data_IF_195698739598
#
_entry.id   IF_195698739598
#
_cell.length_a   1.000
_cell.length_b   1.000
_cell.length_c   1.000
_cell.angle_alpha   90.00
_cell.angle_beta   90.00
_cell.angle_gamma   90.00
#
_symmetry.space_group_name_H-M   'P 1'
#
loop_
_entity.id
_entity.type
_entity.pdbx_description
1 polymer ?
#
# COMPACT_ATOMS: atom_id res chain seq x y z
N UNK A 1 4.19 -6.93 -24.01
CA UNK A 1 3.46 -6.11 -23.27
C UNK A 1 4.03 -4.31 -23.59
N UNK A 2 3.06 -3.62 -23.11
CA UNK A 2 3.82 -2.17 -23.53
C UNK A 2 3.31 -1.42 -22.29
N UNK A 3 4.56 -0.67 -22.15
CA UNK A 3 4.09 0.28 -20.92
C UNK A 3 3.72 1.53 -21.02
N UNK A 4 2.90 2.06 -20.11
CA UNK A 4 2.14 3.38 -20.62
C UNK A 4 2.41 4.10 -18.90
N UNK A 5 3.60 5.61 -19.35
CA UNK A 5 3.61 6.24 -18.02
C UNK A 5 1.97 7.04 -17.74
N UNK A 6 1.59 6.81 -16.43
CA UNK A 6 0.79 7.34 -15.48
C UNK A 6 0.62 9.63 -15.93
N UNK A 7 0.95 9.64 -16.78
CA UNK A 7 1.90 11.16 -16.13
C UNK A 7 1.05 11.81 -17.53
N UNK A 8 1.59 13.17 -18.10
CA UNK A 8 1.30 13.95 -19.11
C UNK A 8 0.73 13.47 -20.44
N UNK A 9 -0.44 13.78 -20.99
CA UNK A 9 -1.00 12.80 -21.99
C UNK A 9 -1.18 11.63 -22.03
N UNK A 10 -1.12 10.92 -20.77
CA UNK A 10 -0.98 9.15 -20.70
C UNK A 10 -2.12 8.55 -20.64
N UNK A 11 -3.07 9.48 -21.11
CA UNK A 11 -4.26 9.05 -22.16
C UNK A 11 -4.59 9.03 -23.37
N UNK A 12 -4.12 9.99 -23.88
CA UNK A 12 -4.00 9.72 -25.46
C UNK A 12 -2.87 9.03 -25.92
N UNK A 13 -2.28 8.42 -24.72
CA UNK A 13 -0.86 7.62 -25.30
C UNK A 13 -1.57 6.58 -25.17
N UNK A 14 -2.40 6.06 -24.07
CA UNK A 14 -3.21 4.67 -23.43
C UNK A 14 -4.17 4.36 -25.13
N UNK A 15 -5.00 5.49 -25.46
CA UNK A 15 -5.54 5.30 -26.71
C UNK A 15 -4.70 4.62 -27.85
N UNK A 16 -3.67 5.31 -28.39
CA UNK A 16 -2.82 4.90 -28.80
C UNK A 16 -2.24 3.80 -29.08
N UNK A 17 -2.08 3.13 -27.71
CA UNK A 17 -1.55 1.61 -27.51
C UNK A 17 -3.15 0.85 -28.02
N UNK A 18 -4.22 1.10 -27.18
CA UNK A 18 -5.15 0.17 -27.85
C UNK A 18 -5.38 0.50 -29.58
N UNK A 19 -5.20 1.62 -29.89
CA UNK A 19 -5.63 1.30 -31.84
C UNK A 19 -3.82 0.62 -32.63
N UNK A 20 -2.99 0.62 -31.81
CA UNK A 20 -2.13 -0.16 -32.09
C UNK A 20 -2.44 -1.75 -31.73
N UNK A 21 -2.94 -2.28 -31.08
CA UNK A 21 -3.32 -3.36 -30.32
C UNK A 21 -4.39 -4.17 -31.29
N UNK A 22 -5.46 -3.28 -31.64
CA UNK A 22 -6.02 -4.02 -33.00
C UNK A 22 -6.00 -4.07 -34.21
N UNK A 23 -4.85 -2.92 -34.22
CA UNK A 23 -4.77 -2.95 -36.15
C UNK A 23 -3.64 -4.22 -36.21
N UNK A 24 -2.92 -4.56 -35.07
CA UNK A 24 -2.05 -5.87 -34.82
C UNK A 24 -2.16 -6.90 -33.85
N UNK A 25 -3.39 -7.81 -34.41
CA UNK A 25 -4.16 -8.57 -33.18
C UNK A 25 -3.04 -9.78 -32.93
N UNK A 26 -2.00 -10.42 -34.31
CA UNK A 26 -0.97 -11.48 -34.58
C UNK A 26 0.14 -11.04 -33.45
N UNK A 27 -0.03 -9.80 -33.08
CA UNK A 27 1.47 -9.51 -32.13
C UNK A 27 0.83 -9.98 -30.58
N UNK A 28 0.02 -10.01 -30.05
CA UNK A 28 -1.18 -10.19 -29.34
C UNK A 28 -0.30 -9.44 -27.88
N UNK A 29 -0.65 -8.13 -28.70
CA UNK A 29 0.22 -7.01 -27.15
C UNK A 29 -0.89 -6.95 -25.99
N UNK A 30 -0.17 -6.42 -25.14
CA UNK A 30 -1.24 -6.46 -23.86
C UNK A 30 -0.72 -4.40 -23.66
N UNK A 31 -1.39 -3.42 -23.30
CA UNK A 31 -1.37 -2.47 -22.40
C UNK A 31 -0.83 -3.00 -20.99
N UNK A 32 -0.83 -2.15 -20.14
CA UNK A 32 -0.35 -1.84 -19.09
C UNK A 32 0.15 -0.05 -18.45
N UNK A 33 -0.65 0.74 -17.61
CA UNK A 33 -0.64 1.40 -17.39
C UNK A 33 0.49 1.78 -15.84
N UNK A 34 1.76 2.40 -15.63
CA UNK A 34 2.70 2.25 -15.22
C UNK A 34 3.13 3.43 -14.59
N UNK A 35 3.30 3.52 -13.11
CA UNK A 35 3.54 4.94 -12.31
C UNK A 35 4.65 5.51 -13.09
N UNK A 36 4.84 7.01 -13.28
CA UNK A 36 6.19 7.30 -13.71
C UNK A 36 6.82 8.21 -12.82
N UNK A 37 6.17 8.19 -11.57
CA UNK A 37 6.49 8.58 -10.40
C UNK A 37 8.06 8.72 -9.57
N UNK A 38 8.98 9.42 -9.64
CA UNK A 38 10.62 9.50 -9.72
C UNK A 38 11.01 9.16 -10.91
N UNK A 39 10.18 8.73 -12.61
CA UNK A 39 11.11 8.59 -13.36
C UNK A 39 12.22 9.88 -14.00
N UNK A 40 11.31 11.09 -13.80
CA UNK A 40 12.13 11.90 -14.39
C UNK A 40 13.53 12.45 -13.28
N UNK A 41 13.64 11.87 -11.91
CA UNK A 41 14.49 11.83 -11.25
C UNK A 41 15.54 10.89 -11.66
N UNK A 42 15.36 9.66 -11.65
CA UNK A 42 16.05 8.88 -12.21
C UNK A 42 16.72 9.14 -13.39
N UNK A 43 16.00 9.74 -14.43
CA UNK A 43 16.46 10.21 -15.70
C UNK A 43 17.85 10.91 -15.71
N UNK A 44 17.76 11.80 -14.76
CA UNK A 44 19.04 13.15 -14.83
C UNK A 44 19.41 12.27 -13.48
N UNK A 45 19.52 11.54 -13.11
CA UNK A 45 20.40 10.99 -12.17
C UNK A 45 21.74 10.60 -12.52
N UNK A 46 23.02 10.95 -11.86
CA UNK A 46 24.44 10.20 -11.99
C UNK A 46 24.08 8.65 -12.50
N UNK A 47 23.83 7.97 -11.41
CA UNK A 47 23.96 6.63 -12.09
C UNK A 47 22.79 6.06 -13.65
N UNK A 48 21.65 6.94 -13.80
CA UNK A 48 20.96 6.56 -15.22
C UNK A 48 22.11 7.41 -15.96
N UNK A 49 22.62 8.55 -15.79
CA UNK A 49 23.79 8.58 -16.76
C UNK A 49 25.08 8.11 -17.33
N UNK A 50 26.02 6.91 -16.11
CA UNK A 50 26.22 5.79 -16.23
C UNK A 50 25.68 4.29 -16.92
N UNK A 51 24.28 4.15 -16.41
CA UNK A 51 24.07 2.84 -17.28
C UNK A 51 23.56 3.20 -18.66
N UNK A 52 23.11 4.55 -18.76
CA UNK A 52 22.97 4.90 -20.38
C UNK A 52 23.47 5.73 -20.77
N UNK A 53 24.75 5.97 -21.04
CA UNK A 53 25.47 7.35 -21.63
C UNK A 53 25.26 7.80 -23.00
N UNK A 54 24.61 6.85 -23.85
CA UNK A 54 24.44 7.35 -24.99
C UNK A 54 23.14 7.35 -25.23
N UNK A 55 22.24 7.52 -24.38
CA UNK A 55 20.93 8.11 -24.41
C UNK A 55 20.66 9.53 -23.47
N UNK A 56 20.03 10.43 -24.54
CA UNK A 56 19.38 11.44 -23.66
C UNK A 56 18.25 11.22 -22.50
N UNK A 57 18.24 12.48 -21.73
CA UNK A 57 17.68 12.24 -20.72
C UNK A 57 15.93 12.22 -21.02
N UNK A 58 15.45 12.62 -21.52
CA UNK A 58 14.01 12.36 -22.18
C UNK A 58 13.77 11.13 -22.36
N UNK A 59 15.05 10.19 -23.02
CA UNK A 59 14.37 8.69 -23.65
C UNK A 59 14.86 7.64 -22.14
N UNK A 60 15.88 8.05 -21.06
CA UNK A 60 16.08 7.20 -20.03
C UNK A 60 14.89 7.18 -18.93
N UNK A 61 13.59 8.37 -19.10
CA UNK A 61 12.33 8.18 -18.17
C UNK A 61 11.94 7.21 -18.83
N UNK A 62 11.65 6.71 -20.52
CA UNK A 62 10.34 5.72 -20.90
C UNK A 62 11.69 4.36 -20.31
N UNK A 63 12.65 4.44 -20.78
CA UNK A 63 13.51 3.00 -20.27
C UNK A 63 13.13 2.84 -18.60
N UNK A 64 13.11 3.44 -17.85
CA UNK A 64 12.76 3.49 -16.46
C UNK A 64 11.26 2.86 -16.48
N UNK A 65 10.19 3.48 -17.20
CA UNK A 65 8.95 3.31 -17.26
C UNK A 65 8.61 1.29 -17.89
N UNK A 66 9.56 1.26 -18.72
CA UNK A 66 9.34 0.00 -19.30
C UNK A 66 10.15 -1.02 -18.23
N UNK A 67 11.14 -1.19 -17.54
CA UNK A 67 11.82 -1.66 -16.37
C UNK A 67 10.46 -2.15 -15.56
N UNK A 68 9.97 -0.80 -15.11
CA UNK A 68 9.63 -0.83 -13.58
C UNK A 68 7.97 -2.07 -14.07
N UNK A 69 7.39 -2.34 -15.20
CA UNK A 69 6.52 -3.33 -15.33
C UNK A 69 7.33 -4.91 -15.57
N UNK A 70 8.58 -4.72 -15.98
CA UNK A 70 9.34 -6.09 -15.65
C UNK A 70 9.73 -5.76 -14.11
N UNK A 71 10.07 -5.68 -13.15
CA UNK A 71 10.31 -5.87 -11.74
C UNK A 71 10.23 -4.43 -11.37
N UNK A 72 9.07 -4.03 -10.63
CA UNK A 72 8.62 -2.64 -10.17
C UNK A 72 10.12 -2.25 -8.92
N UNK A 73 10.30 -3.35 -7.78
CA UNK A 73 11.24 -2.91 -7.29
C UNK A 73 12.63 -3.09 -7.86
N UNK A 74 13.37 -3.75 -8.46
CA UNK A 74 14.31 -3.61 -8.91
C UNK A 74 14.51 -2.12 -9.67
N UNK A 75 13.63 -1.65 -10.14
CA UNK A 75 13.90 -0.32 -10.95
C UNK A 75 14.05 0.79 -9.81
N UNK A 76 12.52 0.68 -8.83
CA UNK A 76 12.23 1.97 -8.24
C UNK A 76 13.45 1.99 -6.79
N UNK A 77 13.95 0.95 -6.61
CA UNK A 77 15.45 1.19 -5.99
C UNK A 77 16.56 2.14 -6.50
N UNK A 78 16.61 2.43 -7.62
CA UNK A 78 17.60 2.77 -8.09
C UNK A 78 17.40 4.42 -7.96
N UNK A 79 16.33 5.16 -7.46
CA UNK A 79 15.57 6.10 -7.44
C UNK A 79 15.90 5.94 -5.56
N UNK A 80 16.17 7.69 -5.39
CA UNK A 80 15.83 8.21 -3.89
C UNK A 80 14.36 8.24 -3.64
N UNK A 81 14.04 7.20 -2.63
CA UNK A 81 12.90 6.95 -1.83
C UNK A 81 12.42 8.28 -1.73
N UNK A 82 12.54 8.90 -1.27
CA UNK A 82 11.80 10.38 -0.69
C UNK A 82 11.11 10.91 -2.40
N UNK A 83 11.95 10.55 -3.28
CA UNK A 83 11.77 11.14 -4.55
C UNK A 83 10.42 10.22 -5.54
N UNK A 84 10.35 9.19 -4.77
CA UNK A 84 9.52 8.36 -5.53
C UNK A 84 7.92 9.18 -5.51
N UNK A 85 7.63 10.10 -4.62
CA UNK A 85 6.01 10.89 -4.44
C UNK A 85 5.44 10.03 -3.15
N UNK A 86 5.52 9.71 -2.35
CA UNK A 86 4.44 9.15 -1.50
C UNK A 86 3.36 9.21 -0.87
N UNK A 87 3.22 10.85 -1.51
CA UNK A 87 1.98 11.32 -0.42
C UNK A 87 2.26 13.20 -0.69
N UNK A 88 0.61 13.61 -1.35
CA UNK A 88 0.62 14.97 -1.44
C UNK A 88 1.24 16.07 -0.42
N UNK A 89 2.35 15.99 0.82
CA UNK A 89 2.42 16.83 1.91
C UNK A 89 3.90 16.55 2.26
N UNK A 90 4.28 15.47 1.41
CA UNK A 90 5.52 14.54 1.92
C UNK A 90 6.59 15.87 2.02
N UNK A 91 6.65 16.78 1.54
CA UNK A 91 7.74 18.14 1.53
C UNK A 91 7.35 18.74 2.77
N UNK A 92 6.49 18.82 3.55
CA UNK A 92 5.81 19.40 4.94
C UNK A 92 6.44 18.63 5.88
N UNK A 93 6.67 17.11 5.72
CA UNK A 93 7.74 16.37 6.97
C UNK A 93 8.99 16.66 6.86
N UNK A 94 9.76 16.44 8.28
CA UNK A 94 10.73 16.79 8.18
C UNK A 94 11.86 15.39 7.84
N UNK A 95 12.45 15.88 7.08
CA UNK A 95 13.25 15.40 5.81
C UNK A 95 13.96 13.94 6.29
N UNK A 96 14.37 14.02 7.83
CA UNK A 96 15.68 13.00 8.08
C UNK A 96 14.75 12.07 8.92
N UNK A 97 13.23 12.30 9.11
CA UNK A 97 12.42 11.07 9.67
C UNK A 97 11.60 10.85 8.47
N UNK A 98 11.43 11.20 7.34
CA UNK A 98 11.09 11.26 6.12
C UNK A 98 11.48 9.95 5.19
N UNK A 99 13.41 9.98 5.48
CA UNK A 99 14.08 9.37 4.94
C UNK A 99 14.70 7.84 5.51
N UNK A 100 14.61 7.92 6.80
CA UNK A 100 14.93 6.98 7.64
C UNK A 100 13.16 5.66 7.35
N UNK A 101 12.49 6.61 7.42
CA UNK A 101 11.19 5.39 7.95
C UNK A 101 10.98 5.04 6.16
N UNK A 102 11.26 5.34 4.58
CA UNK A 102 11.13 4.72 3.77
C UNK A 102 12.57 4.01 3.60
N UNK A 103 13.36 4.12 3.81
CA UNK A 103 14.68 3.80 3.45
C UNK A 103 14.67 1.83 4.59
N UNK A 104 13.79 2.05 5.33
CA UNK A 104 13.60 0.89 6.28
C UNK A 104 12.29 0.13 5.51
N UNK A 105 11.50 0.68 4.86
CA UNK A 105 10.42 0.06 4.34
C UNK A 105 11.20 -0.57 2.96
N UNK A 106 12.01 0.23 2.11
CA UNK A 106 12.71 -0.37 1.26
C UNK A 106 13.71 -1.77 1.64
N UNK A 107 14.38 -1.37 2.64
CA UNK A 107 14.54 -2.59 3.06
C UNK A 107 13.87 -4.16 3.26
N UNK A 108 12.84 -3.38 3.70
CA UNK A 108 12.15 -4.75 4.32
C UNK A 108 11.34 -5.25 3.19
N UNK A 109 11.23 -4.65 2.11
CA UNK A 109 10.62 -4.39 0.93
C UNK A 109 11.61 -6.01 0.07
N UNK A 110 13.16 -5.33 0.01
CA UNK A 110 14.51 -5.94 -0.58
C UNK A 110 14.17 -7.25 -0.24
N UNK A 111 14.17 -7.50 1.15
CA UNK A 111 15.10 -8.39 2.17
C UNK A 111 14.00 -9.45 2.21
N UNK A 112 12.56 -8.86 1.86
CA UNK A 112 11.67 -9.65 1.97
C UNK A 112 11.20 -10.70 0.93
N UNK A 113 11.67 -9.83 -0.01
CA UNK A 113 11.70 -10.75 -1.73
C UNK A 113 12.84 -11.08 -1.91
N UNK A 114 13.82 -10.99 -1.13
CA UNK A 114 15.19 -12.01 -1.80
C UNK A 114 16.08 -11.39 -3.20
N UNK A 115 17.02 -11.38 -2.90
CA UNK A 115 18.29 -10.91 -4.78
C UNK A 115 18.48 -12.14 -4.75
N UNK A 116 18.49 -12.00 -6.34
CA UNK A 116 19.34 -12.41 -7.06
C UNK A 116 20.93 -12.23 -7.05
N UNK A 117 22.05 -12.29 -6.58
CA UNK A 117 23.22 -12.12 -6.60
C UNK A 117 24.11 -12.09 -7.52
N UNK A 118 23.73 -12.56 -8.89
CA UNK A 118 24.27 -12.89 -9.91
C UNK A 118 23.53 -11.77 -10.97
N UNK A 119 22.49 -11.45 -10.69
CA UNK A 119 21.52 -10.25 -11.87
C UNK A 119 21.39 -9.24 -11.42
N UNK A 120 21.56 -8.84 -10.11
CA UNK A 120 21.03 -7.68 -9.04
C UNK A 120 22.32 -6.83 -9.38
N UNK A 121 21.44 -5.73 -9.46
CA UNK A 121 22.12 -4.33 -9.77
C UNK A 121 22.69 -3.54 -8.15
N UNK A 122 23.88 -2.86 -8.14
CA UNK A 122 24.36 -2.71 -7.01
C UNK A 122 23.41 -1.51 -6.30
N UNK A 123 22.38 -0.72 -6.97
CA UNK A 123 21.30 -0.30 -6.38
C UNK A 123 20.47 -1.29 -5.78
N UNK A 124 20.26 -2.28 -5.77
CA UNK A 124 19.47 -3.13 -5.31
C UNK A 124 20.20 -3.78 -4.16
N UNK A 125 21.45 -4.59 -4.56
CA UNK A 125 22.21 -5.19 -3.55
C UNK A 125 22.63 -4.11 -2.52
N UNK A 126 22.84 -3.07 -2.59
CA UNK A 126 22.53 -2.02 -1.32
C UNK A 126 21.66 -2.30 -0.45
N UNK A 127 20.64 -2.48 -0.62
CA UNK A 127 19.55 -2.61 -0.12
C UNK A 127 19.64 -3.81 0.68
N UNK A 128 20.14 -4.67 0.54
CA UNK A 128 20.06 -6.06 1.23
C UNK A 128 20.77 -6.02 2.80
N UNK A 129 20.61 -6.86 3.56
CA UNK A 129 20.50 -6.16 5.08
C UNK A 129 22.40 -6.61 5.16
N UNK A 130 23.18 -5.98 5.55
CA UNK A 130 24.32 -5.82 6.12
C UNK A 130 25.21 -5.77 4.80
N UNK A 131 24.40 -5.03 3.63
CA UNK A 131 25.29 -4.74 2.17
C UNK A 131 25.26 -3.42 2.32
N UNK A 132 26.58 -3.05 2.37
CA UNK A 132 26.80 -1.25 2.36
C UNK A 132 26.86 -0.61 0.45
N UNK A 133 26.65 0.15 0.37
CA UNK A 133 26.97 0.51 -1.30
C UNK A 133 27.96 0.71 -1.81
N UNK A 134 29.46 0.71 -0.88
CA UNK A 134 30.97 -0.04 -1.62
C UNK A 134 30.78 -1.40 -1.61
N UNK A 135 30.14 -2.35 -0.25
CA UNK A 135 30.11 -3.59 -0.30
C UNK A 135 29.07 -4.17 -1.89
N UNK A 136 28.42 -3.75 -1.77
CA UNK A 136 27.48 -3.74 -3.14
C UNK A 136 28.61 -3.49 -4.96
N UNK A 137 28.88 -2.53 -4.62
CA UNK A 137 29.57 -2.59 -6.05
C UNK A 137 31.29 -3.68 -6.02
N UNK A 138 31.59 -4.13 -4.74
CA UNK A 138 32.51 -4.71 -4.98
C UNK A 138 31.44 -6.56 -5.18
N UNK A 139 30.95 -6.79 -4.85
CA UNK A 139 29.81 -7.99 -5.33
C UNK A 139 29.71 -7.81 -6.68
N UNK A 140 29.52 -7.08 -7.52
CA UNK A 140 29.05 -6.88 -8.79
C UNK A 140 30.70 -6.90 -9.46
N UNK A 141 31.79 -6.03 -9.26
CA UNK A 141 32.78 -6.43 -9.50
C UNK A 141 33.88 -7.30 -9.49
N UNK A 142 33.21 -8.27 -8.77
CA UNK A 142 33.75 -10.04 -8.00
C UNK A 142 33.27 -10.59 -9.51
N UNK A 143 31.86 -11.00 -9.29
CA UNK A 143 30.97 -11.33 -9.94
C UNK A 143 31.51 -11.21 -11.84
N UNK A 144 31.68 -9.91 -11.97
CA UNK A 144 31.92 -9.29 -13.74
C UNK A 144 33.19 -9.94 -14.00
N UNK A 145 34.41 -9.88 -12.75
CA UNK A 145 36.19 -10.34 -12.81
C UNK A 145 36.22 -11.47 -12.67
N UNK A 146 35.45 -12.19 -12.24
CA UNK A 146 35.18 -14.06 -11.94
C UNK A 146 34.39 -14.62 -12.25
N UNK A 147 32.83 -14.18 -13.04
CA UNK A 147 32.18 -14.82 -13.08
C UNK A 147 30.78 -14.99 -12.31
N UNK A 148 30.00 -15.56 -12.47
CA UNK A 148 28.47 -15.89 -12.14
C UNK A 148 28.71 -16.71 -10.59
N UNK A 149 28.55 -16.12 -9.10
CA UNK A 149 28.76 -17.22 -8.06
C UNK A 149 28.07 -18.84 -8.55
N UNK A 150 28.62 -19.80 -7.94
CA UNK A 150 28.30 -20.73 -7.54
C UNK A 150 27.73 -21.38 -6.70
N UNK A 151 28.18 -20.61 -5.86
CA UNK A 151 27.33 -20.97 -3.96
C UNK A 151 27.62 -19.54 -3.39
N UNK A 152 27.17 -19.93 -2.19
CA UNK A 152 27.19 -18.16 -1.23
C UNK A 152 28.11 -18.78 -0.70
N UNK A 153 28.86 -19.97 -0.48
CA UNK A 153 30.42 -19.71 0.13
C UNK A 153 31.37 -18.84 -0.31
N UNK A 154 31.23 -18.58 -1.78
CA UNK A 154 32.13 -18.24 -2.62
C UNK A 154 31.72 -16.30 -2.32
N UNK A 155 31.14 -15.65 -1.82
CA UNK A 155 30.46 -14.58 -1.27
C UNK A 155 31.71 -14.37 -0.43
N UNK A 156 32.34 -15.16 0.34
CA UNK A 156 33.31 -14.87 1.57
C UNK A 156 34.62 -14.53 0.97
N UNK A 157 34.17 -14.79 -0.37
CA UNK A 157 35.92 -13.99 -1.59
C UNK A 157 36.00 -12.72 -1.57
N UNK A 158 34.18 -12.10 -1.89
CA UNK A 158 34.28 -11.08 -1.94
C UNK A 158 34.87 -9.84 -1.13
N UNK A 159 36.06 -8.97 -1.84
CA UNK A 159 36.72 -7.96 -1.08
C UNK A 159 35.68 -7.42 -0.27
N UNK A 160 36.54 -7.12 1.18
CA UNK A 160 35.49 -6.66 2.41
C UNK A 160 34.10 -6.98 2.93
N UNK A 161 33.93 -8.30 2.37
CA UNK A 161 33.17 -8.96 2.71
C UNK A 161 33.34 -9.43 4.09
N UNK A 162 33.49 -8.89 5.31
CA UNK A 162 33.63 -9.62 7.16
C UNK A 162 32.91 -11.11 6.78
N UNK A 163 32.76 -11.73 7.84
CA UNK A 163 32.20 -12.70 8.57
C UNK A 163 30.85 -11.99 8.94
N UNK A 164 30.68 -11.37 9.43
CA UNK A 164 29.12 -10.50 10.05
C UNK A 164 28.43 -9.94 9.26
N UNK A 165 29.34 -9.41 8.03
CA UNK A 165 28.38 -8.95 7.27
C UNK A 165 27.78 -10.33 6.03
N UNK A 166 28.91 -11.04 5.81
CA UNK A 166 28.24 -12.56 5.09
C UNK A 166 26.74 -13.07 5.95
N UNK A 167 27.04 -13.26 7.56
CA UNK A 167 25.97 -13.52 8.21
C UNK A 167 24.81 -13.36 7.97
N UNK A 168 24.71 -11.43 7.95
CA UNK A 168 23.78 -10.69 7.87
C UNK A 168 22.91 -10.71 6.58
N UNK A 169 23.90 -10.87 5.36
CA UNK A 169 23.76 -10.91 3.82
C UNK A 169 23.24 -12.25 3.31
N UNK A 170 23.43 -13.67 3.25
CA UNK A 170 23.68 -14.54 3.10
C UNK A 170 22.25 -15.04 2.95
N UNK A 171 21.69 -15.11 3.75
CA UNK A 171 19.93 -15.21 3.51
C UNK A 171 19.12 -15.00 2.69
N UNK A 172 19.64 -13.88 2.40
CA UNK A 172 18.56 -12.50 1.44
C UNK A 172 19.48 -12.66 0.03
N UNK A 173 20.52 -13.00 0.00
CA UNK A 173 21.17 -13.32 -1.60
C UNK A 173 20.74 -14.68 -1.90
N UNK A 174 20.30 -14.72 -3.16
CA UNK A 174 20.13 -16.53 -3.21
C UNK A 174 20.81 -16.34 -4.74
N UNK A 175 21.49 -17.38 -5.15
CA UNK A 175 21.68 -18.13 -6.38
C UNK A 175 21.31 -19.28 -7.26
N UNK A 176 20.39 -19.05 -7.82
CA UNK A 176 19.79 -19.95 -9.06
C UNK A 176 20.68 -20.36 -9.63
N UNK A 177 20.29 -22.21 -10.03
CA UNK A 177 21.13 -22.66 -10.49
C UNK A 177 22.44 -22.92 -10.33
N UNK A 178 22.97 -23.01 -9.06
CA UNK A 178 23.98 -22.97 -8.23
C UNK A 178 24.02 -24.21 -7.37
N UNK A 179 25.76 -24.53 -7.07
CA UNK A 179 25.93 -26.34 -6.82
C UNK A 179 25.16 -26.58 -5.54
N UNK A 180 24.93 -25.64 -4.66
CA UNK A 180 23.99 -26.09 -3.52
C UNK A 180 22.54 -25.96 -3.93
N UNK A 181 21.77 -26.83 -3.84
CA UNK A 181 20.26 -26.07 -4.11
C UNK A 181 19.82 -25.38 -3.23
N UNK A 182 20.17 -25.52 -1.96
CA UNK A 182 19.70 -24.42 -0.61
C UNK A 182 19.87 -22.97 -1.09
N UNK A 183 21.36 -22.64 -1.95
CA UNK A 183 21.56 -21.61 -2.23
C UNK A 183 20.32 -20.46 -2.86
N UNK A 184 19.38 -21.24 -3.76
CA UNK A 184 18.07 -20.98 -4.19
C UNK A 184 17.18 -20.69 -3.01
N UNK A 185 17.20 -20.81 -1.95
CA UNK A 185 16.10 -20.74 -0.87
C UNK A 185 16.53 -19.84 -0.43
N UNK A 186 15.80 -19.16 0.86
CA UNK A 186 15.46 -18.15 1.95
C UNK A 186 16.44 -18.98 3.34
N UNK A 187 16.94 -20.31 3.34
CA UNK A 187 17.19 -20.96 4.39
C UNK A 187 19.09 -20.49 4.42
N UNK A 188 18.95 -19.72 5.68
CA UNK A 188 20.46 -19.28 5.88
C UNK A 188 21.16 -20.50 6.13
N UNK A 189 22.79 -19.94 5.26
CA UNK A 189 23.39 -21.14 5.78
C UNK A 189 24.29 -21.35 6.71
N UNK A 190 23.99 -21.24 7.96
CA UNK A 190 23.98 -21.98 8.98
C UNK A 190 23.19 -22.50 9.61
N UNK A 191 21.92 -22.94 8.80
CA UNK A 191 20.88 -23.82 8.91
C UNK A 191 21.01 -25.47 8.24
N UNK A 192 21.73 -24.80 7.52
CA UNK A 192 22.36 -25.78 5.83
C UNK A 192 22.45 -27.50 6.88
N UNK A 193 22.90 -27.69 8.11
CA UNK A 193 23.47 -28.53 8.86
C UNK A 193 21.86 -29.43 9.24
N UNK A 194 20.72 -28.70 9.44
CA UNK A 194 19.55 -29.35 9.95
C UNK A 194 18.69 -29.82 8.68
N UNK A 195 18.63 -28.87 7.77
CA UNK A 195 18.15 -29.68 6.37
C UNK A 195 19.06 -31.09 5.76
N UNK A 196 20.20 -31.02 6.13
CA UNK A 196 20.97 -32.29 5.98
C UNK A 196 20.77 -33.20 6.59
N UNK A 197 20.24 -33.00 7.65
CA UNK A 197 19.88 -34.11 8.98
C UNK A 197 18.19 -33.98 8.50
N UNK A 198 17.42 -33.55 8.09
CA UNK A 198 16.14 -33.88 7.36
C UNK A 198 15.70 -35.01 6.19
N UNK A 199 16.97 -34.54 5.28
CA UNK A 199 17.27 -35.39 4.04
C UNK A 199 18.10 -36.83 4.19
N UNK A 200 19.00 -36.67 5.45
CA UNK A 200 18.90 -38.09 5.92
C UNK A 200 18.00 -39.37 6.52
N UNK A 201 17.08 -38.64 7.54
CA UNK A 201 15.99 -39.10 7.92
C UNK A 201 15.22 -39.47 7.28
N UNK A 202 14.98 -39.13 6.09
CA UNK A 202 13.73 -39.35 4.49
C UNK A 202 14.57 -40.60 4.06
N UNK A 203 15.83 -40.85 3.71
CA UNK A 203 16.56 -41.41 3.21
C UNK A 203 17.16 -40.87 1.69
N UNK A 204 16.82 -39.69 1.54
CA UNK A 204 17.10 -38.84 0.04
C UNK A 204 18.24 -37.62 0.04
N UNK A 205 18.31 -36.97 -0.80
CA UNK A 205 19.26 -36.19 -1.03
C UNK A 205 18.70 -34.97 -0.68
N UNK A 206 19.37 -33.60 -0.25
CA UNK A 206 18.18 -32.60 -0.04
C UNK A 206 17.65 -31.77 -1.61
N UNK A 207 18.25 -32.09 -2.91
CA UNK A 207 17.77 -31.89 -4.00
C UNK A 207 16.24 -32.51 -4.12
N UNK A 208 15.51 -34.17 -3.40
CA UNK A 208 14.82 -34.80 -3.66
C UNK A 208 14.08 -34.07 -2.31
N UNK A 209 14.01 -33.43 -1.63
CA UNK A 209 13.39 -33.38 -0.34
C UNK A 209 12.46 -31.98 -0.69
N UNK A 210 13.48 -31.03 -1.29
CA UNK A 210 13.26 -29.96 -2.48
C UNK A 210 11.88 -30.15 -2.90
N UNK A 211 10.55 -29.26 -2.57
CA UNK A 211 9.00 -29.44 -3.27
C UNK A 211 8.42 -31.01 -2.88
N UNK A 212 8.73 -31.62 -2.08
CA UNK A 212 8.26 -32.76 -1.93
C UNK A 212 7.11 -32.79 -0.37
N UNK A 213 6.11 -32.00 -1.34
CA UNK A 213 5.33 -31.47 0.13
C UNK A 213 5.01 -32.97 0.66
N UNK A 214 4.80 -34.23 0.05
CA UNK A 214 4.09 -34.95 1.03
C UNK A 214 5.42 -35.75 2.42
N UNK A 215 6.45 -35.93 1.70
CA UNK A 215 7.19 -35.91 2.67
C UNK A 215 7.86 -34.61 3.86
N UNK A 216 7.88 -33.65 3.72
CA UNK A 216 8.16 -32.47 4.64
C UNK A 216 6.76 -32.11 5.39
N UNK A 217 5.71 -32.26 5.00
CA UNK A 217 4.39 -32.41 5.69
C UNK A 217 4.33 -33.55 6.86
N UNK A 218 5.20 -34.78 6.57
CA UNK A 218 4.67 -35.60 7.33
C UNK A 218 6.27 -35.52 8.29
N UNK A 219 7.22 -34.73 8.26
CA UNK A 219 8.35 -34.45 9.47
C UNK A 219 7.60 -33.37 10.44
N UNK A 220 8.30 -33.98 11.75
CA UNK A 220 8.03 -33.55 12.77
C UNK A 220 9.28 -32.00 13.17
N UNK A 221 9.08 -31.08 13.23
CA UNK A 221 9.47 -29.98 13.52
C UNK A 221 10.59 -30.28 14.81
N UNK A 222 10.07 -30.89 15.92
CA UNK A 222 10.68 -30.50 17.32
C UNK A 222 11.51 -31.85 17.00
N UNK A 223 11.53 -32.89 15.95
CA UNK A 223 13.07 -33.59 15.83
C UNK A 223 14.47 -32.93 15.39
N UNK A 224 14.33 -31.79 14.77
CA UNK A 224 15.42 -31.22 14.00
C UNK A 224 15.69 -29.81 15.11
N UNK A 225 15.10 -29.51 16.28
CA UNK A 225 14.93 -28.29 16.84
C UNK A 225 17.31 -28.82 17.72
N UNK A 226 17.68 -28.14 18.15
CA UNK A 226 19.55 -27.86 18.05
C UNK A 226 19.33 -26.88 19.48
N UNK A 227 20.21 -27.00 20.12
CA UNK A 227 20.67 -25.43 20.73
C UNK A 227 20.78 -24.83 20.13
N UNK A 228 21.15 -24.31 19.26
CA UNK A 228 20.94 -22.66 17.97
C UNK A 228 19.41 -22.87 17.39
N UNK A 229 19.07 -23.65 17.08
CA UNK A 229 18.13 -24.10 16.25
C UNK A 229 16.34 -24.32 16.76
N UNK A 230 15.81 -23.17 17.25
CA UNK A 230 14.32 -23.77 18.13
C UNK A 230 13.34 -24.75 16.64
N UNK A 231 11.90 -24.50 17.22
CA UNK A 231 10.98 -25.08 16.19
C UNK A 231 10.43 -23.85 15.38
N UNK A 232 10.38 -22.54 15.85
CA UNK A 232 9.83 -21.51 14.75
C UNK A 232 11.11 -21.61 13.60
N UNK A 233 12.60 -21.97 13.77
CA UNK A 233 13.54 -21.67 12.36
C UNK A 233 12.92 -22.90 11.41
N UNK A 234 12.82 -24.18 12.39
CA UNK A 234 12.68 -25.47 11.78
C UNK A 234 11.68 -25.55 11.10
N UNK A 235 10.26 -24.68 11.23
CA UNK A 235 9.30 -24.96 11.02
C UNK A 235 9.06 -24.05 9.61
N UNK A 236 10.14 -22.72 9.52
CA UNK A 236 10.22 -21.87 8.75
C UNK A 236 11.10 -22.39 7.22
N UNK A 237 11.98 -23.77 7.72
CA UNK A 237 12.79 -23.86 6.85
C UNK A 237 12.25 -25.09 6.08
N UNK A 238 11.05 -25.85 6.82
CA UNK A 238 10.07 -26.52 6.06
C UNK A 238 9.57 -26.20 5.24
N UNK A 239 8.95 -25.14 6.05
CA UNK A 239 7.92 -23.93 4.55
C UNK A 239 8.80 -23.61 3.46
N UNK A 240 10.22 -23.59 3.52
CA UNK A 240 11.02 -23.24 2.38
C UNK A 240 11.07 -23.99 1.59
N UNK A 241 11.20 -25.40 1.99
CA UNK A 241 11.69 -26.25 1.36
C UNK A 241 10.51 -26.79 0.58
N UNK A 242 9.14 -26.29 0.57
CA UNK A 242 7.55 -26.98 0.49
C UNK A 242 7.95 -26.37 -1.33
N UNK A 243 8.07 -24.70 -1.02
CA UNK A 243 8.54 -23.49 -1.94
C UNK A 243 9.61 -23.18 -1.80
N UNK A 244 10.98 -23.31 -2.21
CA UNK A 244 11.72 -22.24 -2.44
C UNK A 244 12.30 -20.88 -3.32
N UNK A 245 12.31 -20.09 -2.57
CA UNK A 245 12.32 -19.01 -3.17
C UNK A 245 11.12 -18.30 -3.43
N UNK A 246 10.40 -18.42 -2.73
CA UNK A 246 8.86 -18.23 -2.77
C UNK A 246 8.65 -16.52 -3.04
N UNK A 247 8.13 -16.11 -4.10
CA UNK A 247 7.96 -14.73 -4.52
C UNK A 247 6.93 -14.27 -3.35
N UNK A 248 7.18 -13.18 -2.34
CA UNK A 248 6.07 -12.82 -1.68
C UNK A 248 4.90 -11.82 -2.41
N UNK A 249 5.25 -11.68 -3.29
CA UNK A 249 4.59 -10.14 -4.05
C UNK A 249 3.29 -11.42 -4.95
N UNK A 250 2.47 -10.70 -4.67
CA UNK A 250 1.20 -10.76 -5.39
C UNK A 250 1.32 -11.18 -7.17
N UNK A 251 0.76 -12.16 -7.84
CA UNK A 251 0.76 -12.58 -9.09
C UNK A 251 0.05 -11.50 -9.67
N UNK A 252 1.29 -10.98 -11.08
CA UNK A 252 0.87 -9.52 -11.92
C UNK A 252 -0.56 -10.52 -12.57
N UNK A 253 -1.93 -9.41 -12.24
CA UNK A 253 -2.66 -9.32 -13.20
C UNK A 253 -2.78 -8.12 -13.82
N UNK A 254 -3.56 -7.76 -14.79
CA UNK A 254 -3.71 -6.70 -15.57
C UNK A 254 -5.40 -6.22 -15.41
N UNK A 255 -5.65 -4.84 -14.60
CA UNK A 255 -7.18 -5.13 -15.37
C UNK A 255 -8.01 -4.70 -16.56
N UNK A 256 -8.87 -5.40 -16.98
CA UNK A 256 -9.92 -5.36 -17.78
C UNK A 256 -10.80 -4.31 -17.55
N UNK A 257 -10.16 -3.07 -18.27
CA UNK A 257 -11.58 -2.33 -18.57
C UNK A 257 -12.55 -2.80 -19.42
N UNK A 258 -13.94 -2.00 -18.93
CA UNK A 258 -14.63 -2.22 -19.80
C UNK A 258 -14.52 -1.93 -21.34
N UNK A 259 -14.60 -2.17 -22.06
CA UNK A 259 -14.57 -1.25 -23.76
C UNK A 259 -16.00 -0.31 -23.98
N UNK A 260 -15.42 1.14 -24.08
CA UNK A 260 -16.81 1.89 -24.47
C UNK A 260 -16.62 2.74 -23.61
N UNK A 261 -16.32 2.60 -22.14
CA UNK A 261 -16.07 3.03 -20.91
C UNK A 261 -15.29 3.93 -20.99
N UNK A 262 -15.20 5.12 -21.45
CA UNK A 262 -14.30 6.14 -21.43
C UNK A 262 -14.62 7.62 -20.70
N UNK A 263 -15.66 8.10 -21.00
CA UNK A 263 -15.92 9.42 -20.10
C UNK A 263 -16.79 9.20 -18.86
N UNK A 264 -17.02 9.94 -18.24
CA UNK A 264 -18.12 10.10 -16.55
C UNK A 264 -19.79 9.71 -17.52
N UNK A 265 -19.75 10.60 -18.82
CA UNK A 265 -21.31 10.59 -19.16
C UNK A 265 -21.27 8.93 -20.20
N UNK A 266 -20.78 8.02 -20.12
CA UNK A 266 -20.89 6.14 -20.45
C UNK A 266 -21.18 5.64 -19.43
N UNK A 267 -21.02 5.85 -18.17
CA UNK A 267 -21.27 5.39 -17.00
C UNK A 267 -22.94 5.63 -16.42
N UNK A 268 -23.22 4.10 -16.15
CA UNK A 268 -24.84 4.17 -15.94
C UNK A 268 -24.85 3.97 -14.10
N UNK A 269 -25.35 3.68 -13.75
CA UNK A 269 -25.68 3.21 -12.49
C UNK A 269 -26.10 1.75 -12.23
N UNK A 270 -25.61 0.66 -11.81
CA UNK A 270 -25.57 -0.49 -11.85
C UNK A 270 -24.06 -0.94 -12.54
N UNK A 271 -23.86 -0.73 -13.35
CA UNK A 271 -22.68 -1.46 -14.29
C UNK A 271 -21.76 -1.48 -13.43
N UNK A 272 -21.42 -2.61 -13.76
CA UNK A 272 -20.30 -3.57 -12.69
C UNK A 272 -18.71 -3.34 -13.76
N UNK A 273 -17.87 -2.86 -13.30
CA UNK A 273 -16.74 -2.40 -13.83
C UNK A 273 -15.16 -3.27 -13.14
N UNK A 274 -14.19 -3.26 -13.74
CA UNK A 274 -13.24 -3.45 -13.06
C UNK A 274 -12.24 -2.15 -13.01
N UNK A 275 -11.63 -1.42 -11.64
CA UNK A 275 -11.07 -0.60 -11.37
C UNK A 275 -9.76 -0.87 -10.84
N UNK A 276 -8.92 0.34 -10.59
CA UNK A 276 -7.51 0.18 -10.02
C UNK A 276 -7.88 1.19 -8.61
N UNK A 277 -7.59 0.83 -7.26
CA UNK A 277 -7.28 1.69 -6.76
C UNK A 277 -6.25 2.68 -6.78
N UNK A 278 -6.33 4.07 -6.58
CA UNK A 278 -5.32 4.98 -6.56
C UNK A 278 -4.88 5.21 -5.23
N UNK A 279 -6.37 5.36 -4.40
CA UNK A 279 -5.73 5.69 -2.65
C UNK A 279 -6.53 5.46 -1.88
N UNK A 280 -6.37 5.36 -0.73
CA UNK A 280 -6.98 4.72 0.01
C UNK A 280 -6.67 5.80 1.76
N UNK A 281 -8.32 6.73 1.87
CA UNK A 281 -8.00 7.76 2.96
C UNK A 281 -8.87 6.88 4.22
N UNK A 282 -9.02 7.06 5.00
CA UNK A 282 -9.54 6.79 6.62
C UNK A 282 -11.02 6.81 6.10
N UNK A 283 -11.49 7.45 5.41
CA UNK A 283 -13.47 7.21 4.84
C UNK A 283 -13.98 6.50 3.72
N UNK A 284 -12.90 5.85 3.22
CA UNK A 284 -13.08 4.81 1.84
C UNK A 284 -12.03 4.84 0.77
N UNK A 285 -11.98 4.25 0.05
CA UNK A 285 -10.96 4.05 -1.24
C UNK A 285 -11.37 4.69 -2.64
N UNK A 286 -10.48 5.33 -3.09
CA UNK A 286 -10.74 5.81 -4.31
C UNK A 286 -10.04 4.68 -5.69
N UNK A 287 -11.07 4.67 -6.67
CA UNK A 287 -10.78 3.78 -7.56
C UNK A 287 -11.15 4.12 -8.76
N UNK A 288 -9.82 4.46 -9.76
CA UNK A 288 -9.95 4.64 -10.94
C UNK A 288 -10.67 3.49 -12.09
N UNK A 289 -12.03 3.97 -11.93
CA UNK A 289 -12.74 2.61 -13.22
C UNK A 289 -12.15 2.96 -14.91
N UNK A 290 -11.54 3.81 -15.10
CA UNK A 290 -10.99 4.48 -16.70
C UNK A 290 -11.58 5.17 -17.34
N UNK A 291 -12.61 6.39 -16.49
CA UNK A 291 -13.54 7.27 -17.33
C UNK A 291 -13.05 8.73 -16.92
N UNK A 292 -11.89 8.91 -16.21
CA UNK A 292 -11.21 9.55 -15.93
C UNK A 292 -11.36 10.60 -14.89
N UNK A 293 -11.74 10.27 -14.21
CA UNK A 293 -11.88 10.38 -12.67
C UNK A 293 -12.50 9.41 -11.50
N UNK A 294 -11.37 9.32 -10.47
CA UNK A 294 -11.88 8.89 -9.11
C UNK A 294 -13.46 8.20 -8.67
N UNK A 295 -13.89 7.53 -8.50
CA UNK A 295 -14.82 7.09 -8.15
C UNK A 295 -15.07 6.52 -6.50
N UNK A 296 -15.26 7.13 -5.46
CA UNK A 296 -15.22 6.78 -4.47
C UNK A 296 -16.19 5.55 -3.67
N UNK A 297 -15.43 4.64 -3.12
CA UNK A 297 -16.05 3.91 -2.27
C UNK A 297 -15.50 4.32 -0.95
N UNK A 298 -16.87 4.51 -0.49
CA UNK A 298 -17.27 4.66 0.86
C UNK A 298 -16.96 3.87 1.93
N UNK A 299 -16.15 3.80 3.12
CA UNK A 299 -16.03 2.68 4.30
C UNK A 299 -16.95 1.83 4.22
N UNK A 300 -18.42 2.10 4.25
CA UNK A 300 -19.38 0.89 4.80
C UNK A 300 -20.21 0.34 4.01
N UNK A 301 -19.67 1.13 2.25
CA UNK A 301 -19.21 0.21 0.67
C UNK A 301 -18.41 -0.69 0.62
N UNK A 302 -17.45 -0.93 1.61
CA UNK A 302 -16.31 -2.07 1.14
C UNK A 302 -16.61 -2.79 1.25
N UNK A 303 -17.57 -3.08 2.35
CA UNK A 303 -17.68 -4.79 3.14
C UNK A 303 -19.34 -4.98 3.69
N UNK A 304 -19.17 -6.27 3.45
CA UNK A 304 -20.63 -7.10 4.26
C UNK A 304 -20.32 -6.81 5.49
N UNK A 305 -18.98 -6.99 5.92
CA UNK A 305 -18.99 -6.74 7.55
C UNK A 305 -18.31 -5.15 7.86
N UNK A 306 -18.37 -4.98 9.11
CA UNK A 306 -17.93 -4.15 9.58
C UNK A 306 -16.06 -3.80 9.40
N UNK A 307 -16.05 -2.67 9.20
CA UNK A 307 -14.73 -2.33 8.18
C UNK A 307 -14.06 -1.04 9.53
N UNK A 308 -13.04 -1.49 10.12
CA UNK A 308 -12.58 -0.35 11.00
C UNK A 308 -11.67 0.00 9.90
N UNK A 309 -10.93 -0.28 9.23
CA UNK A 309 -9.88 0.73 8.57
C UNK A 309 -9.79 0.10 7.26
N UNK A 310 -10.25 0.96 6.05
CA UNK A 310 -10.32 0.76 4.56
C UNK A 310 -8.69 -0.13 3.71
N UNK A 311 -7.74 0.28 4.95
CA UNK A 311 -6.40 -0.22 4.83
C UNK A 311 -6.27 -2.09 4.42
N UNK A 312 -7.21 -2.54 5.54
CA UNK A 312 -7.47 -3.95 5.47
C UNK A 312 -8.10 -4.42 4.71
N UNK A 313 -9.31 -3.65 3.58
CA UNK A 313 -9.49 -4.34 2.75
C UNK A 313 -9.62 -3.90 1.29
N UNK A 314 -8.55 -2.84 1.11
CA UNK A 314 -8.04 -2.65 -0.28
C UNK A 314 -6.74 -1.77 0.25
N UNK A 315 -5.65 -1.76 -1.15
CA UNK A 315 -4.72 -1.24 -1.05
C UNK A 315 -3.87 -0.76 -2.51
N UNK A 316 -3.61 0.67 -2.43
CA UNK A 316 -3.40 1.22 -3.91
C UNK A 316 -2.94 0.30 -4.75
N UNK A 317 -3.00 0.17 -6.09
CA UNK A 317 -2.71 -0.59 -6.82
C UNK A 317 -3.71 -1.90 -6.86
N UNK A 318 -4.54 -2.29 -6.21
CA UNK A 318 -5.16 -3.27 -6.43
C UNK A 318 -6.39 -3.13 -6.88
N UNK A 319 -6.68 -4.79 -8.16
CA UNK A 319 -7.67 -3.89 -9.26
C UNK A 319 -8.54 -4.69 -8.50
N UNK A 320 -10.02 -4.19 -8.43
CA UNK A 320 -11.32 -4.34 -7.66
C UNK A 320 -12.11 -4.26 -9.01
N UNK A 321 -13.18 -5.10 -8.70
CA UNK A 321 -14.37 -5.01 -9.32
C UNK A 321 -15.60 -4.25 -8.31
N UNK A 322 -16.03 -3.19 -8.89
CA UNK A 322 -16.82 -2.04 -8.67
C UNK A 322 -18.02 -1.63 -9.06
N UNK A 323 -19.13 -1.71 -8.25
CA UNK A 323 -20.26 -1.58 -8.83
C UNK A 323 -20.82 -0.25 -9.18
N UNK A 324 -21.13 0.57 -10.41
CA UNK A 324 -21.78 2.26 -10.31
C UNK A 324 -23.03 2.70 -8.90
N UNK A 325 -23.18 3.10 -8.21
CA UNK A 325 -24.33 3.46 -7.01
C UNK A 325 -24.59 4.77 -8.07
N UNK A 326 -23.99 5.79 -8.20
CA UNK A 326 -24.19 6.86 -8.26
C UNK A 326 -23.25 8.26 -9.49
N UNK A 327 -23.91 8.87 -10.51
CA UNK A 327 -22.92 9.35 -11.65
C UNK A 327 -23.60 10.68 -11.02
N UNK A 328 -22.69 11.52 -10.36
CA UNK A 328 -23.28 13.26 -11.19
C UNK A 328 -22.16 13.74 -11.95
N UNK A 329 -22.88 13.86 -13.17
CA UNK A 329 -21.87 14.38 -14.08
C UNK A 329 -21.29 16.22 -14.13
N UNK A 330 -22.52 16.83 -13.41
CA UNK A 330 -22.13 18.49 -13.16
C UNK A 330 -21.34 18.43 -12.26
N UNK A 331 -20.78 17.74 -11.36
CA UNK A 331 -19.45 17.56 -10.33
C UNK A 331 -18.83 16.94 -10.23
N UNK A 332 -18.73 16.04 -11.44
CA UNK A 332 -17.73 15.13 -11.91
C UNK A 332 -18.04 14.27 -10.48
N UNK A 333 -18.70 13.57 -9.87
CA UNK A 333 -18.38 12.52 -8.90
C UNK A 333 -19.06 11.02 -8.79
N UNK A 334 -18.53 10.31 -8.73
CA UNK A 334 -18.76 9.04 -8.82
C UNK A 334 -18.79 8.27 -7.66
N UNK A 335 -19.97 7.37 -6.99
CA UNK A 335 -20.06 6.74 -6.10
C UNK A 335 -20.31 5.21 -6.22
N UNK A 336 -19.00 4.40 -6.20
CA UNK A 336 -19.10 3.05 -5.99
C UNK A 336 -18.98 2.02 -4.93
N UNK A 337 -19.36 1.16 -4.78
CA UNK A 337 -19.59 -0.05 -4.05
C UNK A 337 -18.69 -1.55 -4.09
N UNK A 338 -18.26 -1.69 -3.16
CA UNK A 338 -17.39 -3.32 -3.63
C UNK A 338 -18.45 -4.54 -3.65
N UNK A 339 -19.54 -3.68 -2.80
CA UNK A 339 -20.63 -4.59 -2.43
C UNK A 339 -21.06 -5.31 -3.95
N UNK A 340 -21.22 -6.01 -4.53
CA UNK A 340 -21.62 -6.02 -6.13
C UNK A 340 -23.49 -6.66 -6.02
N UNK A 341 -24.11 -7.13 -4.75
CA UNK A 341 -25.01 -7.59 -4.53
C UNK A 341 -26.13 -6.05 -3.85
N UNK A 342 -25.63 -5.03 -3.67
CA UNK A 342 -26.54 -3.80 -3.42
C UNK A 342 -27.28 -3.15 -4.55
N UNK A 343 -28.28 -3.49 -4.25
CA UNK A 343 -29.31 -3.02 -5.14
C UNK A 343 -29.25 -1.39 -5.35
N UNK A 344 -29.19 -0.50 -6.71
CA UNK A 344 -29.63 0.35 -6.80
C UNK A 344 -30.21 0.66 -7.01
N UNK A 345 -31.19 2.14 -6.40
CA UNK A 345 -31.97 2.73 -6.50
C UNK A 345 -31.92 3.79 -7.34
N UNK A 346 -33.07 4.59 -7.75
CA UNK A 346 -32.94 5.93 -9.13
C UNK A 346 -32.56 7.06 -8.67
N UNK A 347 -32.47 6.96 -6.74
CA UNK A 347 -31.58 8.43 -6.17
C UNK A 347 -30.24 8.11 -5.72
N UNK A 348 -29.55 6.79 -6.51
CA UNK A 348 -28.34 6.65 -5.61
C UNK A 348 -27.75 6.59 -4.78
N UNK A 349 -29.36 5.77 -3.93
CA UNK A 349 -29.07 5.44 -1.88
C UNK A 349 -28.84 4.21 -2.43
N UNK A 350 -27.95 3.90 -1.19
CA UNK A 350 -28.17 2.29 -1.16
C UNK A 350 -29.32 2.04 -0.61
N UNK A 351 -30.35 0.73 -1.25
CA UNK A 351 -31.37 0.43 -0.28
C UNK A 351 -31.65 -0.03 0.65
N UNK A 352 -32.17 0.58 2.24
CA UNK A 352 -31.96 0.34 3.26
C UNK A 352 -32.26 -1.01 3.84
N UNK A 353 -31.70 -2.48 3.61
CA UNK A 353 -32.10 -3.41 3.94
C UNK A 353 -33.22 -3.56 5.05
N UNK A 354 -34.90 -3.49 4.97
CA UNK A 354 -35.88 -3.56 6.01
C UNK A 354 -35.71 -4.54 6.80
N UNK A 355 -34.67 -4.82 7.75
CA UNK A 355 -34.72 -5.52 9.29
C UNK A 355 -36.49 -5.49 9.23
N UNK A 356 -36.80 -6.59 8.69
CA UNK A 356 -38.29 -7.15 8.96
C UNK A 356 -38.24 -7.76 10.80
N UNK A 357 -39.51 -7.02 11.02
CA UNK A 357 -39.93 -7.17 12.96
C UNK A 357 -40.48 -6.10 13.24
N UNK A 358 -41.91 -6.15 12.33
CA UNK A 358 -43.27 -5.53 13.20
C UNK A 358 -44.28 -5.98 12.47
N UNK A 359 -45.13 -6.73 13.52
CA UNK A 359 -46.10 -7.12 12.83
C UNK A 359 -47.39 -5.86 12.81
N UNK A 360 -48.67 -6.32 11.47
CA UNK A 360 -49.20 -5.08 11.77
C UNK A 360 -50.51 -5.33 12.76
N UNK A 361 -51.19 -4.34 13.44
CA UNK A 361 -52.21 -4.18 14.35
C UNK A 361 -53.37 -3.66 13.20
N UNK A 362 -54.63 -4.41 13.34
CA UNK A 362 -55.57 -4.25 12.44
C UNK A 362 -56.48 -3.08 12.75
N UNK A 363 -56.73 -2.29 11.36
CA UNK A 363 -57.71 -1.67 11.59
C UNK A 363 -59.42 -1.89 11.96
N UNK A 364 -60.02 -0.95 12.78
CA UNK A 364 -61.28 -0.87 13.02
C UNK A 364 -61.95 -0.42 14.03
N UNK A 365 -62.87 0.37 14.11
CA UNK A 365 -63.73 1.17 15.02
C UNK A 365 -64.35 2.48 15.36
N UNK A 366 -65.43 2.52 14.83
CA UNK A 366 -66.08 4.14 15.03
C UNK A 366 -66.09 4.72 16.19
N UNK A 367 -66.30 6.23 16.23
CA UNK A 367 -66.89 6.66 17.28
C UNK A 367 -68.14 6.73 18.09
N UNK A 368 -68.24 7.60 19.53
CA UNK A 368 -68.92 8.34 19.52
C UNK A 368 -68.71 9.37 20.44
N UNK A 369 -68.67 10.97 20.55
CA UNK A 369 -68.91 11.70 21.34
C UNK A 369 -69.73 12.12 22.31
N UNK A 370 -68.92 12.51 23.57
CA UNK A 370 -69.31 12.29 24.98
C UNK A 370 -69.06 13.50 25.57
N UNK A 371 -69.76 14.63 26.13
CA UNK A 371 -69.79 15.90 26.64
C UNK A 371 -69.19 15.99 28.52
N UNK A 372 -68.62 16.98 28.71
CA UNK A 372 -68.94 17.77 29.95
C UNK A 372 -67.57 17.57 30.90
N UNK A 373 -66.95 18.97 31.51
CA UNK A 373 -67.24 19.50 32.46
C UNK A 373 -66.26 19.03 33.46
N UNK A 374 -65.44 19.70 34.01
CA UNK A 374 -65.18 19.35 35.62
C UNK A 374 -64.05 19.33 36.45
N UNK A 375 -63.13 20.78 36.34
CA UNK A 375 -63.11 21.12 38.21
C UNK A 375 -61.69 20.39 38.83
N UNK A 376 -60.53 21.01 38.99
CA UNK A 376 -60.22 21.68 40.12
C UNK A 376 -59.73 21.29 41.58
N UNK A 377 -58.50 21.87 41.98
CA UNK A 377 -57.86 21.64 43.15
C UNK A 377 -56.22 20.32 43.15
N UNK A 378 -55.42 20.68 43.53
CA UNK A 378 -54.70 22.37 44.72
C UNK A 378 -53.44 21.49 44.88
N UNK A 379 -52.26 22.57 45.20
CA UNK A 379 -51.74 23.63 45.44
C UNK A 379 -50.70 23.80 45.50
N UNK A 380 -49.79 24.70 45.30
CA UNK A 380 -49.70 25.82 45.94
C UNK A 380 -48.63 25.57 47.33
N UNK A 381 -47.71 26.86 47.18
CA UNK A 381 -46.70 27.56 48.10
C UNK A 381 -45.36 26.97 47.65
N UNK A 382 -44.53 28.41 48.12
CA UNK A 382 -44.10 29.74 48.39
C UNK A 382 -43.06 30.18 47.80
N UNK A 383 -42.51 31.29 46.87
CA UNK A 383 -42.65 32.69 47.26
C UNK A 383 -41.46 32.69 48.25
N UNK A 384 -40.60 34.30 48.33
CA UNK A 384 -40.77 35.00 47.61
C UNK A 384 -39.54 35.84 47.54
N UNK A 385 -39.23 36.83 46.93
CA UNK A 385 -38.73 38.49 47.37
C UNK A 385 -37.12 38.31 47.03
N UNK A 386 -36.84 39.15 47.00
CA UNK A 386 -37.35 40.47 46.06
C UNK A 386 -35.79 41.30 44.89
N UNK A 387 -36.02 41.70 44.07
CA UNK A 387 -36.48 43.68 43.92
C UNK A 387 -34.94 44.24 44.39
N UNK A 388 -34.49 45.24 43.46
CA UNK A 388 -35.02 45.97 43.02
C UNK A 388 -33.92 46.79 41.69
N UNK A 389 -33.84 47.59 40.67
CA UNK A 389 -33.48 48.57 40.18
C UNK A 389 -32.04 49.17 40.48
N UNK A 390 -31.41 49.89 39.24
CA UNK A 390 -31.81 50.73 37.68
C UNK A 390 -31.46 51.70 37.83
N UNK A 391 -30.72 51.79 36.75
CA UNK A 391 -30.52 53.34 36.03
C UNK A 391 -28.73 53.56 36.22
N UNK A 392 -28.66 54.43 35.28
CA UNK A 392 -28.90 55.10 34.29
C UNK A 392 -27.47 56.14 33.67
N UNK A 393 -27.54 55.70 32.15
CA UNK A 393 -26.83 56.63 31.06
C UNK A 393 -26.03 57.01 31.24
N UNK A 394 -25.38 57.42 30.04
CA UNK A 394 -24.10 58.84 29.68
C UNK A 394 -22.68 58.46 29.85
N UNK A 395 -21.80 58.71 28.38
CA UNK A 395 -21.77 59.08 27.37
C UNK A 395 -20.41 60.34 27.48
N UNK A 396 -19.51 59.92 26.52
CA UNK A 396 -18.38 61.41 25.78
C UNK A 396 -17.38 61.56 26.09
N UNK A 397 -16.31 61.10 25.51
CA UNK A 397 -15.06 62.40 24.97
C UNK A 397 -14.07 61.80 25.93
N UNK A 398 -12.71 62.43 25.74
CA UNK A 398 -12.16 62.07 24.34
C UNK A 398 -10.70 62.07 24.48
N UNK A 399 -10.03 62.09 22.97
CA UNK A 399 -8.28 62.21 23.13
C UNK A 399 -7.20 61.60 23.79
N UNK A 400 -6.16 61.74 23.55
CA UNK A 400 -5.16 61.54 22.28
C UNK A 400 -3.69 61.09 22.18
N UNK A 401 -3.57 60.35 21.82
CA UNK A 401 -2.03 60.29 21.30
C UNK A 401 -0.80 59.52 22.05
N UNK A 402 -0.59 58.22 21.92
CA UNK A 402 0.98 57.88 21.98
C UNK A 402 1.34 56.61 22.67
N UNK A 403 1.91 56.15 21.14
CA UNK A 403 1.92 54.38 20.88
C UNK A 403 3.50 54.04 21.89
N UNK A 404 3.69 53.01 21.79
CA UNK A 404 4.84 51.99 21.64
C UNK A 404 4.41 50.55 22.42
N UNK A 405 4.83 49.49 21.91
CA UNK A 405 5.24 48.40 22.57
C UNK A 405 4.25 47.84 23.49
N UNK A 406 3.52 46.96 22.64
CA UNK A 406 3.04 45.38 23.57
C UNK A 406 4.02 44.03 23.28
N UNK A 407 4.38 43.54 24.34
CA UNK A 407 4.65 42.33 24.06
C UNK A 407 3.34 41.70 25.30
N UNK A 408 2.70 40.80 24.38
CA UNK A 408 2.39 39.97 25.13
C UNK A 408 1.52 38.65 24.78
N UNK A 409 2.27 37.46 24.83
CA UNK A 409 1.45 36.03 24.99
C UNK A 409 0.32 35.24 23.97
N UNK A 410 0.42 34.82 23.10
CA UNK A 410 -0.69 33.89 22.16
C UNK A 410 -1.29 33.29 23.70
N UNK A 411 -2.49 33.11 23.55
CA UNK A 411 -3.55 32.42 24.40
C UNK A 411 -3.52 31.00 23.61
N UNK A 412 -3.52 29.80 23.70
CA UNK A 412 -3.53 28.34 23.37
C UNK A 412 -5.04 28.19 22.29
N UNK A 413 -5.02 27.87 20.93
CA UNK A 413 -5.83 26.96 20.31
C UNK A 413 -4.94 25.51 20.32
N UNK A 414 -6.12 24.53 20.88
CA UNK A 414 -5.52 22.97 20.65
C UNK A 414 -5.51 22.16 19.48
N UNK A 415 -4.82 22.17 18.97
CA UNK A 415 -4.67 21.07 18.05
C UNK A 415 -5.19 20.27 17.95
N UNK A 416 -6.16 20.03 16.73
CA UNK A 416 -6.91 18.61 16.50
C UNK A 416 -5.90 17.33 16.38
N UNK A 417 -6.22 16.32 16.58
CA UNK A 417 -5.53 14.97 16.71
C UNK A 417 -5.13 14.62 14.99
N UNK A 418 -3.82 14.26 15.00
CA UNK A 418 -3.45 13.93 13.27
C UNK A 418 -3.41 12.66 13.53
N UNK A 419 -4.15 11.62 12.67
CA UNK A 419 -4.49 10.57 12.33
C UNK A 419 -4.38 10.25 11.57
N UNK A 420 -3.22 9.15 11.13
CA UNK A 420 -2.55 8.86 10.24
C UNK A 420 -1.46 7.97 10.39
N UNK A 421 -0.96 7.13 9.33
CA UNK A 421 -0.02 5.79 9.37
C UNK A 421 1.15 5.86 10.22
N UNK A 422 1.45 7.25 9.87
CA UNK A 422 2.81 7.95 10.66
C UNK A 422 2.51 8.69 11.66
N UNK A 423 1.49 9.02 12.15
CA UNK A 423 1.24 8.97 13.98
C UNK A 423 0.84 8.18 14.95
N UNK A 424 0.34 6.87 14.10
CA UNK A 424 0.51 5.64 15.00
C UNK A 424 1.98 4.80 15.02
N UNK A 425 2.77 5.04 14.03
CA UNK A 425 3.93 4.92 14.03
C UNK A 425 5.06 5.31 14.81
N UNK A 426 4.54 6.55 15.22
CA UNK A 426 5.18 7.46 16.28
C UNK A 426 4.53 7.15 17.52
N UNK A 427 3.21 7.21 17.47
CA UNK A 427 3.07 6.36 19.36
C UNK A 427 3.25 4.92 19.78
N UNK A 428 3.50 4.19 18.53
CA UNK A 428 3.93 2.47 18.34
C UNK A 428 5.56 2.95 18.76
N UNK A 429 6.15 4.04 18.48
CA UNK A 429 7.71 4.10 18.99
C UNK A 429 7.54 4.77 20.16
N UNK A 430 6.78 5.23 21.15
CA UNK A 430 6.52 6.16 22.30
C UNK A 430 7.27 7.47 21.83
N UNK A 431 6.77 8.29 20.68
CA UNK A 431 7.37 9.88 20.46
C UNK A 431 5.98 10.80 20.20
N UNK A 432 4.88 10.62 20.82
CA UNK A 432 4.00 10.82 20.88
C UNK A 432 3.14 10.44 22.18
N UNK A 433 2.96 11.97 23.48
CA UNK A 433 1.66 11.50 24.23
C UNK A 433 0.82 12.00 24.23
N UNK A 434 -0.10 11.44 24.64
CA UNK A 434 -1.49 11.33 24.31
C UNK A 434 -2.32 12.97 24.65
#
# INVERSE_FOLDING_TARGET
>A
LIAVGNGTASRETDKLAAELINSQPDLKLTKVMVSEAGASVYSASEYASRELPDLDVSLRGAVSIARRLQDPLAELVKIDPRSIGVGQYQHDIAEAKLSRSLDAVVEDCVNGVGVDVNTASAPLLSRVSGVSGTLAENIVRHRDDNGPFRSRRQLKDVARLGPKAYEQCAGFLRIRDGDDPLDGSSVHPEAYPVVRRMAAETGGGVATLIGNTAVLRSLRPEKFVDDRFGVPTVTDILGELEKPGRDPRPAFKTAAFKEGVEKIGDLAPGMVLEGVVTNVAAFGAFVDVGVHQDGLVHVSAMSTSFVSDPREVVKPGDIVKVKVLSVDVDRKRISLTLRLDDEVTPDGRPAARRSGGGAPRPAGGERPRGDQRGGSRGGARGGQRGAQSGGQSGAQSGGQRGGQSRGQRGGGQGSAPVDGAMADALRRAGLLRD
#
